data_IF_730062603833
#
_entry.id   IF_730062603833
#
_cell.length_a   1.000
_cell.length_b   1.000
_cell.length_c   1.000
_cell.angle_alpha   90.00
_cell.angle_beta   90.00
_cell.angle_gamma   90.00
#
_symmetry.space_group_name_H-M   'P 1'
#
loop_
_entity.id
_entity.type
_entity.pdbx_description
1 polymer ?
#
# COMPACT_ATOMS: atom_id res chain seq x y z
N UNK A 1 3.98 6.71 -29.35
CA UNK A 1 3.07 6.14 -29.02
C UNK A 1 2.07 5.32 -29.58
N UNK A 2 2.34 3.78 -29.09
CA UNK A 2 1.81 3.01 -29.93
C UNK A 2 -0.03 2.95 -29.50
N UNK A 3 -0.98 2.35 -30.26
CA UNK A 3 -2.06 1.83 -29.78
C UNK A 3 -1.95 1.20 -28.67
N UNK A 4 -3.42 0.79 -27.76
CA UNK A 4 -3.33 -0.10 -27.13
C UNK A 4 -4.72 -0.52 -26.80
N UNK A 5 -5.06 -1.23 -26.70
CA UNK A 5 -6.08 -2.45 -26.65
C UNK A 5 -6.51 -2.79 -25.24
N UNK A 6 -7.91 -2.28 -24.62
CA UNK A 6 -7.99 -2.97 -23.57
C UNK A 6 -9.54 -3.64 -23.57
N UNK A 7 -9.55 -4.70 -22.63
CA UNK A 7 -10.07 -5.65 -22.45
C UNK A 7 -10.95 -5.37 -20.80
N UNK A 8 -11.91 -5.12 -20.14
CA UNK A 8 -12.50 -5.78 -18.93
C UNK A 8 -13.20 -6.87 -18.58
N UNK A 9 -13.39 -7.29 -17.45
CA UNK A 9 -14.46 -7.97 -17.42
C UNK A 9 -15.77 -8.02 -17.50
N UNK A 10 -16.37 -7.26 -17.09
CA UNK A 10 -17.86 -6.14 -17.93
C UNK A 10 -17.94 -6.58 -19.15
N UNK A 11 -16.80 -6.58 -19.96
CA UNK A 11 -17.04 -7.00 -21.56
C UNK A 11 -16.42 -5.74 -22.27
N UNK A 12 -16.87 -4.44 -21.39
CA UNK A 12 -15.55 -3.31 -22.01
C UNK A 12 -14.65 -3.12 -22.94
N UNK A 13 -14.48 -2.98 -24.27
CA UNK A 13 -13.64 -3.05 -24.97
C UNK A 13 -13.70 -1.49 -25.18
N UNK A 14 -11.50 -0.90 -25.14
CA UNK A 14 -11.51 0.53 -25.21
C UNK A 14 -10.15 0.17 -25.92
N UNK A 15 -10.47 1.80 -26.79
CA UNK A 15 -8.71 1.92 -27.87
C UNK A 15 -8.45 2.80 -26.66
N UNK A 16 -7.17 3.13 -26.75
CA UNK A 16 -6.14 4.57 -26.25
C UNK A 16 -4.35 4.44 -26.89
N UNK A 17 -3.85 5.01 -26.47
CA UNK A 17 -2.33 5.36 -26.32
C UNK A 17 -1.46 4.95 -25.22
N UNK A 18 -0.19 4.28 -25.96
CA UNK A 18 0.66 3.83 -24.81
C UNK A 18 1.75 4.44 -24.91
N UNK A 19 2.39 4.70 -23.41
CA UNK A 19 3.84 5.55 -22.93
C UNK A 19 4.41 4.49 -22.28
N UNK A 20 5.47 4.29 -21.59
CA UNK A 20 6.32 3.45 -21.24
C UNK A 20 6.53 2.30 -21.90
N UNK A 21 7.09 1.00 -21.22
CA UNK A 21 6.41 -0.51 -21.67
C UNK A 21 5.39 -0.77 -22.75
N UNK A 22 6.04 -1.58 -23.85
CA UNK A 22 4.89 -2.32 -24.66
C UNK A 22 4.69 -4.10 -24.02
N UNK A 23 3.60 -4.03 -23.97
CA UNK A 23 3.27 -5.47 -23.39
C UNK A 23 2.29 -6.00 -23.76
N UNK A 24 1.74 -7.23 -22.92
CA UNK A 24 0.37 -7.34 -23.01
C UNK A 24 0.10 -7.77 -21.45
N UNK A 25 -0.56 -7.20 -20.63
CA UNK A 25 -0.71 -7.00 -19.52
C UNK A 25 -1.78 -7.40 -18.75
N UNK A 26 -1.69 -8.58 -17.67
CA UNK A 26 -3.53 -8.60 -16.55
C UNK A 26 -3.14 -8.37 -15.06
N UNK A 27 -4.49 -7.61 -14.87
CA UNK A 27 -4.66 -6.79 -12.96
C UNK A 27 -5.98 -6.57 -13.02
N UNK A 28 -6.31 -6.18 -11.47
CA UNK A 28 -7.27 -5.21 -11.20
C UNK A 28 -7.63 -3.84 -11.82
N UNK A 29 -8.25 -3.61 -12.25
CA UNK A 29 -8.23 -1.93 -12.32
C UNK A 29 -8.60 -1.44 -11.12
N UNK A 30 -8.51 -0.30 -10.68
CA UNK A 30 -8.56 0.44 -9.53
C UNK A 30 -8.11 2.29 -9.83
N UNK A 31 -8.85 2.63 -9.02
CA UNK A 31 -8.32 4.44 -9.08
C UNK A 31 -7.58 4.73 -8.08
N UNK A 32 -7.10 5.78 -8.37
CA UNK A 32 -6.10 6.83 -6.77
C UNK A 32 -6.67 8.12 -7.42
N UNK A 33 -7.37 9.05 -6.03
CA UNK A 33 -7.79 10.37 -5.83
C UNK A 33 -6.92 11.55 -5.48
N UNK A 34 -5.30 10.90 -5.42
CA UNK A 34 -4.44 12.00 -4.90
C UNK A 34 -3.63 12.36 -5.74
N UNK A 35 -3.84 14.08 -5.72
CA UNK A 35 -3.35 15.40 -6.75
C UNK A 35 -2.09 14.96 -7.24
N UNK A 36 -1.48 14.34 -5.98
CA UNK A 36 0.45 14.27 -6.48
C UNK A 36 0.94 12.79 -5.98
N UNK A 37 1.94 12.75 -5.92
CA UNK A 37 2.49 11.71 -5.66
C UNK A 37 2.21 9.93 -6.46
N UNK A 38 2.29 10.64 -7.76
CA UNK A 38 2.25 9.41 -8.72
C UNK A 38 3.50 8.10 -9.17
N UNK A 39 4.82 8.85 -8.09
CA UNK A 39 5.57 8.16 -8.60
C UNK A 39 5.89 6.73 -6.79
N UNK A 40 5.23 7.43 -5.94
CA UNK A 40 5.27 6.98 -4.93
C UNK A 40 4.10 5.73 -4.89
N UNK A 41 2.81 6.20 -5.65
CA UNK A 41 2.05 5.05 -5.90
C UNK A 41 2.21 3.81 -7.01
N UNK A 42 3.35 4.29 -7.85
CA UNK A 42 3.62 3.36 -8.67
C UNK A 42 4.40 2.34 -7.93
N UNK A 43 5.02 3.15 -7.26
CA UNK A 43 6.37 2.48 -6.78
C UNK A 43 6.00 1.88 -5.44
N UNK A 44 4.41 1.74 -4.70
CA UNK A 44 4.20 1.37 -3.39
C UNK A 44 3.84 0.00 -3.85
N UNK A 45 4.52 -1.20 -3.36
CA UNK A 45 4.10 -2.66 -3.30
C UNK A 45 3.02 -2.98 -3.02
N UNK A 46 1.82 -2.37 -2.39
CA UNK A 46 0.78 -2.42 -2.27
C UNK A 46 -0.62 -2.86 -3.37
N UNK A 47 0.06 -1.98 -4.35
CA UNK A 47 -0.12 -2.07 -5.89
C UNK A 47 -0.22 -3.05 -6.47
N UNK A 48 0.94 -3.72 -6.09
CA UNK A 48 1.21 -5.28 -7.25
C UNK A 48 -0.14 -5.80 -7.45
N UNK A 49 -0.27 -6.38 -8.81
CA UNK A 49 -1.56 -6.78 -9.38
C UNK A 49 -2.41 -6.05 -9.90
N UNK A 50 -2.05 -4.70 -9.64
CA UNK A 50 -3.10 -3.62 -9.85
C UNK A 50 -3.02 -2.95 -11.07
N UNK A 51 -4.18 -2.28 -12.40
CA UNK A 51 -3.30 -1.10 -12.65
C UNK A 51 -4.48 0.09 -12.31
N UNK A 52 -3.67 1.34 -11.89
CA UNK A 52 -4.02 2.47 -11.14
C UNK A 52 -4.60 3.11 -11.85
N UNK A 53 -5.91 3.96 -12.12
CA UNK A 53 -6.57 5.16 -12.76
C UNK A 53 -6.03 6.23 -11.82
N UNK A 54 -5.55 7.12 -12.39
CA UNK A 54 -5.24 8.51 -11.64
C UNK A 54 -6.24 9.24 -12.03
N UNK A 55 -6.98 9.61 -11.15
CA UNK A 55 -7.91 11.13 -11.30
C UNK A 55 -7.23 12.33 -11.78
N UNK A 56 -6.40 12.47 -11.37
CA UNK A 56 -5.47 13.93 -12.21
C UNK A 56 -5.19 13.77 -13.49
N UNK A 57 -5.99 15.05 -13.39
CA UNK A 57 -6.01 15.14 -15.58
C UNK A 57 -4.57 15.06 -16.15
N UNK A 58 -3.56 15.68 -15.37
CA UNK A 58 -2.19 16.08 -16.13
C UNK A 58 -1.14 14.80 -14.98
N UNK A 59 -0.42 13.87 -15.99
CA UNK A 59 0.45 13.02 -15.01
C UNK A 59 1.97 13.23 -15.94
N UNK A 60 2.87 13.48 -15.47
CA UNK A 60 4.34 13.28 -15.30
C UNK A 60 4.84 14.30 -15.78
N UNK A 61 4.78 15.48 -15.54
CA UNK A 61 4.68 16.57 -15.78
C UNK A 61 6.31 17.06 -14.01
N UNK A 62 6.19 16.33 -13.81
CA UNK A 62 7.11 16.90 -11.85
C UNK A 62 8.42 15.34 -12.23
N UNK A 63 8.42 14.91 -13.19
CA UNK A 63 9.10 13.87 -13.34
C UNK A 63 9.14 13.18 -12.45
N UNK A 64 10.60 12.23 -12.44
CA UNK A 64 10.82 11.50 -11.22
C UNK A 64 12.12 10.96 -10.47
N UNK A 65 12.35 10.68 -9.41
CA UNK A 65 13.74 10.93 -8.76
C UNK A 65 14.04 9.84 -7.69
N UNK A 66 15.02 9.17 -7.43
CA UNK A 66 14.89 7.70 -6.28
C UNK A 66 14.82 8.09 -5.10
N UNK A 67 14.52 9.80 -4.17
CA UNK A 67 14.06 9.83 -3.08
C UNK A 67 12.81 9.25 -3.23
N UNK A 68 11.47 9.62 -3.97
CA UNK A 68 10.25 9.76 -4.43
C UNK A 68 10.20 8.51 -4.75
N UNK A 69 11.28 7.04 -4.45
CA UNK A 69 10.69 5.74 -4.44
C UNK A 69 10.04 5.36 -2.88
N UNK A 70 8.70 4.38 -2.51
CA UNK A 70 8.75 3.77 -1.76
C UNK A 70 8.89 2.33 -1.61
N UNK A 71 9.69 1.96 -2.59
CA UNK A 71 10.34 0.62 -2.54
C UNK A 71 11.47 0.64 -3.57
N UNK A 72 12.37 -0.67 -3.66
CA UNK A 72 13.41 -0.31 -5.03
C UNK A 72 12.97 -1.04 -6.45
N UNK A 73 11.65 -0.97 -6.47
CA UNK A 73 11.25 -0.77 -8.04
C UNK A 73 9.86 -0.75 -7.99
N UNK A 74 9.24 -0.23 -9.08
CA UNK A 74 8.13 0.10 -9.28
C UNK A 74 6.92 -1.22 -9.53
N UNK A 75 5.94 -1.39 -8.43
CA UNK A 75 5.26 -2.67 -8.49
C UNK A 75 3.74 -2.79 -9.37
N UNK A 76 3.17 -2.10 -9.59
CA UNK A 76 1.57 -1.51 -10.02
C UNK A 76 1.75 -2.06 -11.55
N UNK A 77 1.05 -2.89 -12.18
CA UNK A 77 1.26 -3.38 -13.59
C UNK A 77 0.89 -2.70 -14.39
N UNK A 78 0.40 -1.47 -14.36
CA UNK A 78 0.45 0.00 -15.34
C UNK A 78 -0.38 0.88 -14.57
N UNK A 79 -0.75 2.03 -15.25
CA UNK A 79 -1.24 3.27 -15.37
C UNK A 79 -1.91 3.49 -16.36
N UNK A 80 -2.88 4.10 -16.15
CA UNK A 80 -3.88 5.25 -16.74
C UNK A 80 -4.02 6.58 -16.26
N UNK A 81 -3.92 7.32 -17.32
CA UNK A 81 -3.70 8.79 -17.62
C UNK A 81 -4.44 9.65 -18.31
N UNK A 82 -5.14 10.49 -18.23
CA UNK A 82 -6.33 11.22 -18.82
C UNK A 82 -5.18 11.88 -19.98
N UNK A 83 -4.22 12.57 -19.40
CA UNK A 83 -3.13 13.21 -20.60
C UNK A 83 -1.53 12.60 -20.06
N UNK A 84 -0.63 12.12 -20.42
CA UNK A 84 1.17 12.35 -20.41
C UNK A 84 1.58 13.07 -20.77
N UNK A 85 1.96 13.77 -19.78
CA UNK A 85 3.54 15.27 -19.99
C UNK A 85 4.41 14.54 -20.40
N UNK A 86 4.86 14.78 -21.40
CA UNK A 86 6.35 14.66 -22.01
C UNK A 86 7.55 15.36 -21.57
N UNK A 87 7.54 16.74 -20.76
CA UNK A 87 7.64 17.97 -20.68
C UNK A 87 8.13 17.75 -19.13
N UNK A 88 8.97 17.33 -18.27
CA UNK A 88 8.78 17.75 -16.64
C UNK A 88 9.48 18.87 -16.37
N UNK A 89 9.17 19.81 -15.25
CA UNK A 89 9.37 20.96 -14.88
C UNK A 89 9.79 20.70 -13.65
N UNK A 90 10.47 19.78 -12.66
CA UNK A 90 10.46 20.15 -11.30
C UNK A 90 12.55 19.93 -10.95
N UNK A 91 13.11 21.02 -10.61
CA UNK A 91 14.49 21.07 -9.62
C UNK A 91 14.96 19.00 -9.34
N UNK A 92 14.45 18.70 -9.01
CA UNK A 92 14.58 17.19 -8.05
C UNK A 92 14.74 16.10 -9.34
N UNK A 93 13.77 16.31 -10.57
CA UNK A 93 13.54 15.49 -11.46
C UNK A 93 15.14 14.92 -12.07
N UNK A 94 15.09 13.86 -12.59
CA UNK A 94 16.19 13.00 -12.85
C UNK A 94 15.73 12.40 -13.92
N UNK A 95 15.00 12.14 -14.56
CA UNK A 95 13.99 11.42 -15.65
C UNK A 95 12.78 11.71 -15.68
N UNK A 96 12.62 11.17 -17.16
CA UNK A 96 10.80 11.24 -17.43
C UNK A 96 10.06 10.23 -16.59
N UNK A 97 8.86 10.18 -16.33
CA UNK A 97 7.65 9.37 -16.05
C UNK A 97 7.88 7.97 -17.09
N UNK A 98 8.14 8.50 -18.14
CA UNK A 98 8.55 7.53 -19.13
C UNK A 98 9.66 6.37 -19.42
N UNK A 99 10.70 7.27 -18.94
CA UNK A 99 11.90 6.23 -19.00
C UNK A 99 11.48 5.47 -17.43
N UNK A 100 11.14 5.78 -16.84
CA UNK A 100 10.76 4.98 -14.95
C UNK A 100 10.22 4.08 -15.83
N UNK A 101 8.85 4.84 -16.18
CA UNK A 101 8.50 2.78 -16.87
C UNK A 101 8.87 1.83 -17.50
N UNK A 102 9.91 2.20 -18.48
CA UNK A 102 10.22 1.60 -19.37
C UNK A 102 11.51 0.72 -18.72
N UNK A 103 11.81 1.43 -17.44
CA UNK A 103 13.07 0.41 -16.59
C UNK A 103 12.61 -0.12 -15.72
N UNK A 104 11.29 -0.45 -15.57
CA UNK A 104 10.42 -1.00 -14.62
C UNK A 104 9.84 -2.24 -15.29
N UNK A 105 9.71 -1.81 -16.59
CA UNK A 105 8.29 -2.74 -17.86
C UNK A 105 7.34 -2.75 -17.30
N UNK A 106 6.58 -1.03 -17.13
CA UNK A 106 5.10 -1.26 -16.85
C UNK A 106 4.53 -0.49 -17.77
N UNK A 107 3.51 -0.62 -18.26
CA UNK A 107 2.63 -0.03 -18.99
C UNK A 107 2.19 1.46 -18.72
N UNK A 108 1.99 2.54 -19.48
CA UNK A 108 1.04 3.61 -19.34
C UNK A 108 0.57 3.96 -20.83
N UNK A 109 -0.76 4.16 -20.17
CA UNK A 109 -1.96 4.38 -21.04
C UNK A 109 -2.23 5.71 -20.66
N UNK A 110 -2.49 6.71 -21.73
CA UNK A 110 -3.05 8.00 -21.83
C UNK A 110 -4.23 8.01 -23.51
N UNK A 111 -5.08 9.51 -23.10
CA UNK A 111 -5.53 9.53 -24.15
C UNK A 111 -6.95 8.78 -24.19
N UNK A 112 -7.56 8.54 -22.65
CA UNK A 112 -8.00 7.96 -22.19
C UNK A 112 -8.79 8.93 -21.41
N UNK A 113 -10.66 8.44 -21.04
CA UNK A 113 -11.27 9.47 -20.35
C UNK A 113 -11.43 8.63 -18.76
N UNK A 114 -10.41 8.90 -18.00
CA UNK A 114 -10.16 8.29 -16.90
C UNK A 114 -11.36 8.97 -15.74
N UNK A 115 -12.21 9.98 -16.23
CA UNK A 115 -13.81 9.75 -14.93
C UNK A 115 -14.28 8.78 -15.72
N UNK A 116 -14.52 8.55 -16.63
CA UNK A 116 -15.68 7.43 -17.34
C UNK A 116 -15.01 6.22 -16.64
N UNK A 117 -13.64 5.56 -16.61
CA UNK A 117 -13.12 4.52 -15.87
C UNK A 117 -13.09 4.82 -14.48
N UNK A 118 -13.00 5.46 -13.79
CA UNK A 118 -13.24 5.98 -12.39
C UNK A 118 -15.39 5.62 -11.93
N UNK A 119 -15.69 6.46 -12.88
CA UNK A 119 -17.49 6.22 -12.66
C UNK A 119 -17.63 4.55 -12.77
N UNK A 120 -17.46 4.21 -13.40
CA UNK A 120 -17.36 2.59 -13.91
C UNK A 120 -17.06 1.83 -13.23
N UNK A 121 -15.45 2.00 -12.38
CA UNK A 121 -15.17 1.15 -11.03
C UNK A 121 -15.96 1.40 -9.84
N UNK A 122 -16.36 2.67 -9.56
CA UNK A 122 -17.04 3.07 -8.26
C UNK A 122 -18.39 2.06 -8.65
N UNK A 123 -19.07 2.27 -9.33
CA UNK A 123 -20.57 1.41 -9.57
C UNK A 123 -20.55 0.22 -10.19
N UNK A 124 -19.65 -0.35 -10.74
CA UNK A 124 -19.41 -1.69 -10.98
C UNK A 124 -18.13 -2.56 -9.82
N UNK A 125 -17.40 -2.02 -9.37
CA UNK A 125 -16.53 -2.46 -8.61
C UNK A 125 -15.36 -2.91 -9.30
N UNK A 126 -14.03 -2.80 -8.68
CA UNK A 126 -13.06 -2.95 -8.87
C UNK A 126 -12.83 -4.71 -9.46
N UNK A 127 -12.42 -4.50 -10.78
CA UNK A 127 -12.60 -5.56 -12.03
C UNK A 127 -11.26 -6.63 -12.42
N UNK A 128 -11.21 -7.58 -13.19
CA UNK A 128 -9.75 -8.19 -13.77
C UNK A 128 -9.91 -6.87 -15.54
N UNK A 129 -8.60 -6.98 -15.55
CA UNK A 129 -8.79 -6.78 -17.18
C UNK A 129 -7.63 -6.63 -17.97
N UNK A 130 -7.60 -6.96 -18.93
CA UNK A 130 -6.17 -6.93 -20.05
C UNK A 130 -5.89 -5.78 -20.86
N UNK A 131 -4.58 -5.29 -20.93
CA UNK A 131 -4.24 -4.11 -22.12
C UNK A 131 -2.93 -4.73 -22.65
N UNK A 132 -2.96 -4.66 -23.73
CA UNK A 132 -2.16 -4.96 -24.81
C UNK A 132 -1.83 -3.71 -26.02
N UNK A 133 -0.56 -4.09 -26.25
CA UNK A 133 0.27 -2.79 -27.70
C UNK A 133 0.65 -4.22 -28.53
N UNK A 134 -0.43 -5.07 -28.48
CA UNK A 134 0.08 -6.16 -29.44
C UNK A 134 -1.19 -6.91 -29.94
N UNK A 135 -2.29 -6.97 -28.95
CA UNK A 135 -3.26 -7.97 -29.85
C UNK A 135 -4.16 -6.89 -29.77
N UNK A 136 -5.17 -6.65 -30.55
CA UNK A 136 -6.11 -5.39 -30.87
C UNK A 136 -7.50 -6.43 -31.30
N UNK A 137 -7.44 -7.81 -30.81
CA UNK A 137 -8.46 -8.65 -31.13
C UNK A 137 -9.48 -8.44 -29.96
N UNK A 138 -10.50 -8.41 -30.04
CA UNK A 138 -11.36 -8.58 -28.41
C UNK A 138 -12.04 -9.77 -28.24
N UNK A 139 -11.78 -11.22 -29.10
CA UNK A 139 -12.00 -12.25 -28.73
C UNK A 139 -10.62 -13.01 -27.73
N UNK A 140 -9.76 -12.48 -28.63
CA UNK A 140 -8.36 -13.13 -27.73
C UNK A 140 -7.84 -12.62 -26.45
N UNK A 141 -8.34 -10.97 -26.72
CA UNK A 141 -7.98 -10.53 -25.60
C UNK A 141 -8.88 -10.81 -24.05
N UNK A 142 -10.44 -11.33 -24.22
CA UNK A 142 -11.45 -12.10 -23.57
C UNK A 142 -10.54 -13.11 -22.95
N UNK A 143 -10.38 -14.43 -24.06
CA UNK A 143 -10.17 -15.67 -23.58
C UNK A 143 -8.33 -15.19 -22.70
N UNK A 144 -7.38 -14.41 -22.76
CA UNK A 144 -6.41 -14.03 -21.57
C UNK A 144 -7.01 -13.88 -20.56
N UNK A 145 -7.73 -12.92 -20.58
CA UNK A 145 -8.55 -12.25 -19.07
C UNK A 145 -9.15 -13.89 -18.70
N UNK A 146 -9.85 -14.39 -19.57
CA UNK A 146 -10.43 -15.44 -18.67
C UNK A 146 -9.63 -17.10 -17.81
N UNK A 147 -8.28 -16.37 -18.81
CA UNK A 147 -7.22 -17.87 -18.27
C UNK A 147 -6.36 -17.17 -17.40
N UNK A 148 -6.46 -16.08 -16.92
CA UNK A 148 -5.25 -15.76 -15.95
C UNK A 148 -5.67 -15.83 -14.43
N UNK A 149 -5.30 -15.83 -13.29
CA UNK A 149 -5.37 -15.72 -11.90
C UNK A 149 -5.73 -14.39 -11.52
N UNK A 150 -7.34 -14.27 -10.78
CA UNK A 150 -7.64 -13.21 -9.88
C UNK A 150 -6.32 -12.79 -9.38
N UNK A 151 -6.95 -11.53 -8.53
CA UNK A 151 -5.81 -10.73 -7.84
C UNK A 151 -6.51 -11.69 -6.53
N UNK A 152 -6.99 -11.74 -6.14
CA UNK A 152 -7.84 -13.15 -4.73
C UNK A 152 -7.05 -13.98 -5.12
N UNK A 153 -6.31 -14.87 -6.15
CA UNK A 153 -5.89 -16.10 -6.08
C UNK A 153 -4.31 -16.04 -6.51
N UNK A 154 -3.77 -14.75 -6.18
CA UNK A 154 -1.94 -14.72 -5.80
C UNK A 154 -1.68 -14.32 -4.57
N UNK A 155 -0.27 -14.78 -4.06
CA UNK A 155 0.01 -14.30 -3.13
C UNK A 155 1.11 -13.34 -3.72
N UNK A 156 0.89 -12.22 -3.39
CA UNK A 156 1.90 -10.94 -4.40
C UNK A 156 2.31 -11.41 -2.91
N UNK A 157 2.37 -11.01 -1.72
CA UNK A 157 3.34 -10.81 -0.62
C UNK A 157 5.02 -11.35 -1.09
N UNK A 158 5.06 -12.43 -1.42
CA UNK A 158 6.05 -13.14 -1.96
C UNK A 158 6.87 -12.77 -3.26
N UNK A 159 6.33 -11.86 -3.64
CA UNK A 159 7.00 -10.75 -4.75
C UNK A 159 7.26 -9.59 -4.31
N UNK A 160 7.17 -8.90 -3.35
CA UNK A 160 7.21 -7.50 -2.53
C UNK A 160 8.11 -7.89 -1.47
N UNK A 161 8.32 -8.70 -0.92
CA UNK A 161 8.64 -8.96 0.28
C UNK A 161 10.17 -9.09 0.67
N UNK A 162 11.09 -8.60 1.42
CA UNK A 162 12.51 -8.71 1.30
C UNK A 162 12.75 -10.26 1.32
N UNK A 163 13.65 -10.58 0.74
CA UNK A 163 14.28 -12.39 1.34
C UNK A 163 15.78 -12.38 1.90
N UNK A 164 16.10 -10.70 2.85
CA UNK A 164 16.99 -10.86 3.72
C UNK A 164 16.72 -10.32 4.53
N UNK A 165 16.95 -10.49 6.07
CA UNK A 165 16.78 -9.42 6.63
C UNK A 165 17.48 -7.83 6.62
N UNK A 166 17.43 -7.29 7.04
CA UNK A 166 18.39 -5.88 6.96
C UNK A 166 17.93 -4.74 7.96
N UNK A 167 18.79 -3.95 8.37
CA UNK A 167 18.55 -2.91 8.58
C UNK A 167 18.41 -1.45 8.76
N UNK A 168 17.11 -0.85 8.90
CA UNK A 168 16.92 0.78 8.14
C UNK A 168 17.42 1.45 9.15
N UNK A 169 17.79 2.95 8.71
CA UNK A 169 18.46 3.54 9.49
C UNK A 169 18.36 5.30 9.34
N UNK A 170 17.76 5.25 8.58
CA UNK A 170 16.99 6.32 7.53
C UNK A 170 16.22 7.14 7.78
N UNK A 171 15.56 8.60 8.32
CA UNK A 171 14.82 9.15 8.78
C UNK A 171 14.07 9.78 7.97
N UNK A 172 13.13 10.47 7.74
CA UNK A 172 12.23 11.34 6.80
C UNK A 172 12.97 12.33 5.76
N UNK A 173 12.77 12.17 4.45
CA UNK A 173 13.27 13.46 3.99
C UNK A 173 12.39 14.58 4.25
N UNK A 174 13.83 15.34 4.31
CA UNK A 174 13.67 16.88 5.17
C UNK A 174 14.25 18.06 4.06
N UNK A 175 13.01 18.89 3.92
CA UNK A 175 13.55 19.90 2.67
C UNK A 175 14.34 21.20 3.50
N UNK A 176 13.85 20.74 4.84
CA UNK A 176 14.97 22.38 5.68
C UNK A 176 16.21 21.98 5.77
N UNK A 177 16.75 21.02 5.31
CA UNK A 177 18.23 20.79 5.39
C UNK A 177 19.06 20.27 4.70
N UNK A 178 18.21 20.76 3.73
CA UNK A 178 19.03 20.42 2.35
C UNK A 178 18.48 19.43 1.42
N UNK A 179 17.63 18.99 1.30
CA UNK A 179 16.90 17.97 0.47
C UNK A 179 17.42 16.52 0.77
N UNK A 180 17.30 16.07 2.02
CA UNK A 180 18.09 14.59 2.52
C UNK A 180 17.47 13.72 3.32
N UNK A 181 17.56 12.96 3.32
CA UNK A 181 16.91 12.40 4.20
C UNK A 181 17.26 12.48 5.52
N UNK A 182 16.67 12.60 6.55
CA UNK A 182 17.27 12.82 7.87
C UNK A 182 18.14 11.61 8.80
N UNK A 183 19.30 11.72 9.47
CA UNK A 183 19.85 10.93 10.18
C UNK A 183 19.02 10.15 11.55
N UNK A 184 19.23 8.82 11.15
CA UNK A 184 18.39 8.26 12.43
C UNK A 184 18.46 8.78 14.04
N UNK A 185 17.81 9.34 14.82
CA UNK A 185 17.90 9.17 15.80
C UNK A 185 18.53 8.23 17.32
N UNK A 186 19.18 8.59 18.41
CA UNK A 186 19.48 6.97 18.94
C UNK A 186 18.08 6.69 19.15
N UNK A 187 17.96 5.09 19.11
CA UNK A 187 16.73 4.68 18.94
C UNK A 187 16.74 4.16 20.75
N UNK A 188 15.52 4.80 21.09
CA UNK A 188 15.12 4.30 22.93
C UNK A 188 14.50 3.18 23.10
N UNK A 189 13.90 2.26 21.64
CA UNK A 189 13.11 1.13 21.44
C UNK A 189 13.77 0.40 20.34
N UNK A 190 13.94 -1.04 19.87
CA UNK A 190 13.77 -1.80 18.98
C UNK A 190 12.87 -2.68 18.31
N UNK A 191 12.76 -2.56 17.54
CA UNK A 191 11.58 -3.64 17.00
C UNK A 191 11.39 -4.83 15.71
N UNK A 192 10.87 -5.63 15.33
CA UNK A 192 11.21 -6.36 14.08
C UNK A 192 9.67 -5.55 13.41
N UNK A 193 10.24 -5.34 11.53
CA UNK A 193 9.38 -5.15 10.93
C UNK A 193 9.16 -6.62 10.30
N UNK A 194 7.85 -6.98 10.23
CA UNK A 194 7.47 -8.13 9.02
C UNK A 194 7.30 -7.40 7.68
N UNK A 195 7.86 -7.76 6.38
CA UNK A 195 7.87 -6.96 5.60
C UNK A 195 7.00 -8.08 4.70
N UNK A 196 5.34 -7.17 4.45
CA UNK A 196 4.84 -8.21 3.53
C UNK A 196 4.27 -7.55 2.40
N UNK A 197 5.50 -6.24 2.01
CA UNK A 197 5.33 -5.18 1.30
C UNK A 197 5.71 -3.57 1.49
N UNK A 198 6.77 -3.58 2.93
CA UNK A 198 6.68 -2.40 3.35
C UNK A 198 7.20 -0.92 2.56
N UNK A 199 6.29 0.00 2.40
CA UNK A 199 6.94 1.01 2.21
C UNK A 199 8.11 1.82 2.66
N UNK A 200 8.94 2.60 2.20
CA UNK A 200 10.35 3.29 2.58
C UNK A 200 9.68 4.10 3.68
N UNK A 201 8.74 5.23 3.18
CA UNK A 201 8.22 6.19 4.33
C UNK A 201 7.77 5.52 5.58
N UNK A 202 7.17 4.11 6.04
CA UNK A 202 6.53 3.54 7.00
C UNK A 202 8.40 3.54 7.93
N UNK A 203 8.96 3.06 7.16
CA UNK A 203 10.25 2.53 8.10
C UNK A 203 11.03 3.88 8.70
N UNK A 204 11.02 5.02 7.64
CA UNK A 204 11.72 6.62 8.02
C UNK A 204 10.69 7.04 9.24
N UNK A 205 9.37 6.73 8.92
CA UNK A 205 8.65 7.44 10.02
C UNK A 205 8.79 6.53 11.34
N UNK A 206 9.26 5.71 11.57
CA UNK A 206 9.44 4.54 12.82
C UNK A 206 10.85 5.20 13.08
N UNK A 207 11.67 4.64 12.06
CA UNK A 207 13.51 6.03 12.90
C UNK A 207 12.81 7.01 13.06
N UNK A 208 12.57 7.68 12.60
CA UNK A 208 12.26 9.42 13.04
C UNK A 208 11.38 9.05 14.81
N UNK A 209 10.30 8.07 14.80
CA UNK A 209 10.17 8.42 15.67
C UNK A 209 11.33 7.55 17.33
N UNK A 210 12.43 7.43 17.06
CA UNK A 210 13.72 6.89 17.87
C UNK A 210 12.84 5.27 17.82
N UNK A 211 12.84 4.82 17.15
CA UNK A 211 12.44 3.13 17.29
C UNK A 211 13.32 2.76 16.16
N UNK A 212 14.38 1.66 16.77
CA UNK A 212 15.82 1.02 15.74
C UNK A 212 14.86 -0.03 14.99
N UNK A 213 14.76 -0.43 13.96
CA UNK A 213 14.21 -1.41 13.00
C UNK A 213 15.25 -2.16 12.43
N UNK A 214 14.67 -3.48 12.01
CA UNK A 214 15.23 -4.66 12.11
C UNK A 214 14.01 -5.44 11.09
N UNK A 215 14.30 -5.13 9.81
CA UNK A 215 13.51 -5.17 8.60
C UNK A 215 13.77 -7.11 8.29
N UNK A 216 12.29 -7.95 8.43
CA UNK A 216 12.31 -9.33 8.26
C UNK A 216 11.90 -9.94 6.80
N UNK A 217 11.80 -10.90 6.51
CA UNK A 217 10.58 -11.48 5.70
C UNK A 217 9.34 -11.58 6.32
N UNK A 218 8.23 -12.01 5.05
CA UNK A 218 6.94 -12.08 5.69
C UNK A 218 7.23 -13.96 5.87
N UNK A 219 7.88 -14.86 5.82
CA UNK A 219 8.29 -16.71 6.15
C UNK A 219 8.93 -16.52 7.59
N UNK A 220 9.27 -15.64 7.94
CA UNK A 220 8.88 -15.20 9.91
C UNK A 220 8.72 -16.91 10.28
N UNK A 221 9.24 -16.64 11.75
CA UNK A 221 9.24 -17.60 12.69
C UNK A 221 8.99 -17.37 13.99
N UNK A 222 7.29 -17.09 14.38
CA UNK A 222 6.69 -16.60 15.22
C UNK A 222 7.95 -16.56 16.45
N UNK A 223 8.33 -18.20 16.87
CA UNK A 223 9.03 -18.35 18.19
C UNK A 223 10.66 -17.52 18.59
N UNK A 224 11.05 -17.60 17.10
CA UNK A 224 12.15 -16.78 17.13
C UNK A 224 11.81 -15.13 17.78
N UNK A 225 10.71 -14.56 17.60
CA UNK A 225 10.46 -13.08 17.41
C UNK A 225 10.19 -13.40 19.53
N UNK A 226 9.29 -14.22 19.55
CA UNK A 226 9.20 -14.62 20.96
C UNK A 226 10.66 -14.61 21.78
N UNK A 227 11.53 -15.85 21.72
CA UNK A 227 12.54 -15.51 22.36
C UNK A 227 13.33 -13.90 22.08
N UNK A 228 13.35 -13.79 21.36
CA UNK A 228 14.29 -12.61 21.54
C UNK A 228 13.43 -11.12 21.58
N UNK A 229 12.34 -10.80 21.73
CA UNK A 229 11.41 -10.57 22.91
C UNK A 229 11.57 -10.40 24.55
N UNK A 230 11.63 -12.11 24.82
CA UNK A 230 12.11 -12.47 26.05
C UNK A 230 13.87 -12.15 26.53
N UNK A 231 14.68 -12.27 25.54
CA UNK A 231 15.85 -11.51 25.34
C UNK A 231 16.54 -10.13 25.68
N UNK A 232 14.92 -9.63 25.61
CA UNK A 232 15.12 -8.02 25.40
C UNK A 232 15.71 -7.70 24.13
N UNK A 233 15.56 -8.67 23.03
CA UNK A 233 16.65 -7.98 21.89
C UNK A 233 15.70 -7.11 21.08
N UNK A 234 14.51 -7.27 20.96
CA UNK A 234 13.64 -6.28 20.53
C UNK A 234 12.56 -6.25 21.76
N UNK A 235 11.54 -4.71 21.49
CA UNK A 235 10.78 -4.42 22.26
C UNK A 235 9.05 -4.33 21.98
N UNK A 236 9.21 -4.98 20.74
CA UNK A 236 7.92 -4.95 19.72
C UNK A 236 7.98 -5.84 18.27
N UNK A 237 6.43 -5.52 17.92
CA UNK A 237 6.85 -6.36 16.06
C UNK A 237 5.74 -5.21 15.37
N UNK A 238 6.18 -5.25 14.22
CA UNK A 238 5.39 -3.76 13.45
C UNK A 238 4.76 -5.55 12.23
N UNK A 239 3.91 -4.58 11.79
CA UNK A 239 2.89 -5.94 10.68
C UNK A 239 2.74 -4.87 9.85
N UNK A 240 3.77 -4.69 8.49
CA UNK A 240 3.41 -3.96 7.30
C UNK A 240 2.34 -3.69 7.04
N UNK A 241 2.17 -2.65 5.51
CA UNK A 241 1.22 -2.85 4.70
C UNK A 241 1.79 -3.85 3.71
N UNK A 242 0.62 -4.15 2.45
CA UNK A 242 0.91 -5.07 1.59
C UNK A 242 0.04 -5.28 0.64
N UNK A 243 0.10 -6.20 -0.74
CA UNK A 243 -0.74 -5.89 -1.82
C UNK A 243 -1.63 -7.78 -1.30
N UNK A 244 -2.80 -7.43 -2.18
CA UNK A 244 -3.85 -8.87 -2.22
C UNK A 244 -4.82 -9.40 -1.43
N UNK A 245 -5.22 -10.34 -1.09
CA UNK A 245 -6.11 -10.97 -0.14
C UNK A 245 -5.17 -10.89 1.05
N UNK A 246 -6.22 -10.50 2.18
CA UNK A 246 -5.23 -11.23 3.38
C UNK A 246 -5.47 -12.79 3.45
N UNK A 247 -7.10 -13.16 2.93
CA UNK A 247 -7.35 -14.30 3.28
C UNK A 247 -6.66 -15.78 2.74
N UNK A 248 -5.27 -15.15 1.92
CA UNK A 248 -4.67 -16.35 1.27
C UNK A 248 -3.72 -16.66 2.15
N UNK A 249 -3.23 -15.36 3.11
CA UNK A 249 -1.99 -15.55 3.72
C UNK A 249 -2.25 -16.60 5.33
N UNK A 250 -2.05 -17.81 5.16
CA UNK A 250 -2.62 -18.57 5.96
C UNK A 250 -1.42 -19.04 7.40
N UNK A 251 -0.40 -19.49 6.18
CA UNK A 251 1.16 -19.07 7.45
C UNK A 251 1.22 -18.36 8.14
N UNK A 252 1.22 -17.11 7.33
CA UNK A 252 1.69 -15.37 8.16
C UNK A 252 0.30 -15.40 9.16
N UNK A 253 -1.22 -15.52 9.22
CA UNK A 253 -2.10 -15.81 10.06
C UNK A 253 -1.37 -16.22 11.42
N UNK A 254 -1.24 -17.78 11.37
CA UNK A 254 -0.91 -18.60 12.04
C UNK A 254 0.35 -18.19 12.87
N UNK A 255 1.18 -17.30 12.39
CA UNK A 255 2.66 -16.77 12.79
C UNK A 255 2.14 -15.50 13.59
N UNK A 256 1.31 -15.08 13.11
CA UNK A 256 0.96 -13.66 14.31
C UNK A 256 -0.21 -14.01 15.02
N UNK A 257 -0.94 -15.19 14.78
CA UNK A 257 -1.43 -15.87 16.34
C UNK A 257 -0.59 -16.07 17.31
N UNK A 258 0.15 -16.65 17.23
CA UNK A 258 1.48 -17.42 18.30
C UNK A 258 2.23 -15.90 18.69
N UNK A 259 2.15 -14.59 18.09
CA UNK A 259 2.45 -13.43 18.86
C UNK A 259 1.43 -12.79 19.55
N UNK A 260 0.21 -12.75 19.15
CA UNK A 260 -0.65 -12.62 20.15
C UNK A 260 -0.84 -13.31 21.44
N UNK A 261 -1.11 -14.50 21.20
CA UNK A 261 -0.61 -15.37 22.48
C UNK A 261 -0.01 -15.17 23.35
N UNK A 262 0.77 -14.96 23.00
CA UNK A 262 2.50 -14.13 23.69
C UNK A 262 2.73 -12.94 24.03
N UNK A 263 1.32 -12.48 24.02
CA UNK A 263 0.92 -10.95 24.28
C UNK A 263 2.55 -9.66 24.42
N UNK A 264 3.09 -10.29 22.59
CA UNK A 264 4.04 -9.46 22.31
C UNK A 264 3.34 -8.48 21.85
N UNK A 265 3.88 -6.81 22.07
CA UNK A 265 3.37 -5.53 21.68
C UNK A 265 3.47 -5.45 20.18
N UNK A 266 2.60 -5.18 19.63
CA UNK A 266 2.13 -5.03 18.09
C UNK A 266 1.71 -3.66 17.51
N UNK A 267 2.13 -3.45 16.42
CA UNK A 267 1.29 -2.74 15.85
C UNK A 267 1.36 -2.81 14.14
N UNK A 268 -0.02 -2.79 13.52
CA UNK A 268 -0.38 -3.03 12.30
C UNK A 268 -0.99 -2.11 11.40
N UNK A 269 -0.48 -1.90 10.22
CA UNK A 269 -0.89 -1.17 9.42
C UNK A 269 -1.26 -1.84 8.01
N UNK A 270 -2.56 -1.34 7.49
CA UNK A 270 -3.03 -1.62 6.03
C UNK A 270 -3.59 -2.81 6.27
N UNK A 271 -2.42 -3.80 5.40
CA UNK A 271 -2.27 -5.46 5.80
C UNK A 271 -2.51 -5.75 6.92
N UNK A 272 -1.42 -5.57 7.64
CA UNK A 272 -0.71 -5.86 9.38
C UNK A 272 -2.08 -5.63 10.04
N UNK A 273 -2.87 -4.52 9.76
CA UNK A 273 -4.43 -4.43 10.60
C UNK A 273 -5.48 -5.48 10.15
N UNK A 274 -5.64 -5.82 8.96
CA UNK A 274 -6.03 -6.60 8.28
C UNK A 274 -5.89 -7.98 9.06
N UNK A 275 -4.28 -8.61 8.83
CA UNK A 275 -4.13 -9.71 9.46
C UNK A 275 -4.08 -10.07 10.68
N UNK A 276 -4.00 -8.89 11.54
CA UNK A 276 -4.19 -8.91 12.97
C UNK A 276 -5.79 -9.44 13.75
N UNK A 277 -6.83 -8.97 12.64
CA UNK A 277 -8.38 -8.88 12.51
C UNK A 277 -8.59 -10.71 12.39
N UNK A 278 -8.21 -11.02 10.91
CA UNK A 278 -8.14 -12.50 10.80
C UNK A 278 -7.17 -13.65 11.73
N UNK A 279 -6.25 -12.97 12.02
CA UNK A 279 -5.62 -13.74 13.40
C UNK A 279 -6.08 -13.97 14.80
N UNK A 280 -7.28 -13.11 15.05
CA UNK A 280 -8.24 -13.02 15.64
C UNK A 280 -9.11 -13.80 15.69
N UNK A 281 -9.35 -14.23 14.88
CA UNK A 281 -10.69 -14.72 14.21
C UNK A 281 -12.07 -14.09 13.56
N UNK A 282 -11.33 -13.29 13.56
CA UNK A 282 -12.65 -12.16 12.32
C UNK A 282 -12.34 -12.12 10.81
N UNK A 283 -12.71 -12.83 9.66
CA UNK A 283 -12.44 -12.45 8.67
C UNK A 283 -12.75 -10.74 8.21
N UNK A 284 -11.64 -10.81 7.46
CA UNK A 284 -12.17 -9.22 6.31
C UNK A 284 -12.97 -9.66 5.05
N UNK A 285 -13.55 -8.47 4.88
CA UNK A 285 -14.62 -8.62 3.43
C UNK A 285 -14.13 -7.36 2.18
N UNK A 286 -14.28 -7.80 1.25
CA UNK A 286 -14.07 -6.74 -0.22
C UNK A 286 -14.86 -5.79 -0.02
N UNK A 287 -14.79 -4.94 0.23
CA UNK A 287 -14.75 -3.53 -0.53
C UNK A 287 -15.47 -3.31 -1.98
N UNK A 288 -16.50 -2.30 -2.24
CA UNK A 288 -16.78 -2.65 -3.76
C UNK A 288 -15.30 -2.40 -4.74
N UNK A 289 -15.05 -1.43 -4.24
CA UNK A 289 -13.67 -0.40 -4.68
C UNK A 289 -12.87 0.22 -4.44
N UNK A 290 -12.82 0.08 -3.15
CA UNK A 290 -11.61 -0.07 -2.07
C UNK A 290 -11.65 1.67 -1.86
N UNK A 291 -10.70 1.64 -1.06
CA UNK A 291 -10.38 3.29 -0.51
C UNK A 291 -8.91 3.38 -1.11
N UNK A 292 -8.77 3.87 -1.99
CA UNK A 292 -7.71 4.91 -3.05
C UNK A 292 -7.60 6.76 -2.94
N UNK A 293 -6.30 7.05 -2.36
CA UNK A 293 -6.71 8.04 -2.76
C UNK A 293 -6.03 9.00 -0.77
N UNK A 294 -5.75 10.27 -1.36
CA UNK A 294 -5.08 11.09 -0.19
C UNK A 294 -5.96 12.14 0.73
N UNK A 295 -7.00 11.71 0.82
CA UNK A 295 -8.22 13.03 0.96
C UNK A 295 -9.55 11.89 1.61
N UNK A 296 -9.10 11.00 2.27
CA UNK A 296 -10.25 10.75 2.86
C UNK A 296 -10.54 10.84 4.93
N UNK A 297 -11.28 11.33 5.23
CA UNK A 297 -11.51 11.96 6.17
C UNK A 297 -11.95 10.90 7.12
N UNK A 298 -10.95 10.82 7.91
CA UNK A 298 -11.38 9.48 9.44
C UNK A 298 -11.14 10.63 10.40
N UNK A 299 -12.26 9.87 11.31
CA UNK A 299 -12.35 10.69 12.81
C UNK A 299 -11.83 9.90 13.61
N UNK A 300 -11.04 10.42 14.51
CA UNK A 300 -10.13 9.88 15.73
C UNK A 300 -11.17 9.79 17.07
N UNK A 301 -11.85 8.62 17.35
CA UNK A 301 -12.73 8.76 18.27
C UNK A 301 -12.45 8.63 19.94
N UNK A 302 -10.97 9.04 20.06
CA UNK A 302 -10.52 9.35 21.37
C UNK A 302 -10.56 10.87 21.59
N UNK A 303 -10.42 11.53 20.32
CA UNK A 303 -10.42 13.14 20.45
C UNK A 303 -11.38 13.90 20.08
N UNK A 304 -12.36 13.20 18.67
CA UNK A 304 -13.27 13.40 18.12
C UNK A 304 -12.89 14.69 16.90
N UNK A 305 -11.31 14.94 16.71
CA UNK A 305 -11.24 15.77 15.82
C UNK A 305 -11.20 14.68 14.30
N UNK A 306 -11.44 15.34 13.04
CA UNK A 306 -10.95 14.56 11.62
C UNK A 306 -10.05 15.27 11.34
N UNK A 307 -9.07 13.30 10.77
CA UNK A 307 -8.35 13.79 10.12
C UNK A 307 -7.99 13.44 8.77
N UNK A 308 -6.99 13.69 7.59
CA UNK A 308 -7.52 13.67 6.48
C UNK A 308 -6.21 12.98 5.84
N UNK A 309 -7.17 11.58 5.46
CA UNK A 309 -5.51 10.34 5.70
C UNK A 309 -5.22 9.86 3.91
N UNK A 310 -4.39 9.36 3.96
CA UNK A 310 -3.89 8.32 2.76
C UNK A 310 -4.24 7.32 2.73
N UNK A 311 -5.12 6.56 1.82
CA UNK A 311 -5.93 5.37 1.75
C UNK A 311 -5.45 4.73 0.39
N UNK A 312 -5.10 2.91 0.97
CA UNK A 312 -4.96 2.07 -0.07
C UNK A 312 -5.25 1.24 -0.35
N UNK A 313 -6.38 0.68 -0.42
CA UNK A 313 -6.90 -0.97 0.55
C UNK A 313 -8.34 -1.38 -0.10
N UNK A 314 -8.83 -2.83 -0.54
CA UNK A 314 -9.08 -3.58 -1.20
C UNK A 314 -10.40 -3.99 0.48
N UNK A 315 -9.83 -4.10 1.16
CA UNK A 315 -10.53 -4.81 1.95
C UNK A 315 -10.53 -4.17 3.72
N UNK A 316 -11.52 -4.85 4.23
CA UNK A 316 -11.80 -4.19 5.39
C UNK A 316 -12.28 -5.28 6.54
N UNK A 317 -11.75 -4.53 7.74
CA UNK A 317 -12.19 -5.63 8.70
C UNK A 317 -13.70 -5.48 9.36
N UNK A 318 -14.45 -6.59 9.60
CA UNK A 318 -15.49 -6.63 10.02
C UNK A 318 -15.72 -5.54 11.53
N UNK A 319 -17.42 -5.31 11.08
CA UNK A 319 -17.96 -4.65 12.46
C UNK A 319 -17.83 -5.63 14.07
N UNK A 320 -17.87 -6.89 13.86
CA UNK A 320 -18.47 -7.47 15.01
C UNK A 320 -16.47 -7.74 15.70
N UNK A 321 -15.55 -7.27 15.51
CA UNK A 321 -14.56 -7.32 15.84
C UNK A 321 -14.10 -6.56 16.87
N UNK A 322 -15.57 -5.34 17.02
CA UNK A 322 -16.14 -4.78 18.27
C UNK A 322 -15.86 -5.57 19.62
N UNK A 323 -16.23 -6.61 19.85
CA UNK A 323 -16.36 -7.31 20.62
C UNK A 323 -15.00 -7.94 21.55
N UNK A 324 -13.87 -7.58 20.66
CA UNK A 324 -12.35 -7.79 21.33
C UNK A 324 -11.71 -6.57 21.41
N UNK A 325 -12.14 -5.73 20.88
CA UNK A 325 -11.58 -4.19 20.36
C UNK A 325 -11.83 -3.05 20.55
N UNK A 326 -11.85 -1.82 20.55
CA UNK A 326 -11.94 -0.87 20.75
C UNK A 326 -11.86 0.07 19.46
N UNK A 327 -12.79 0.46 18.58
CA UNK A 327 -12.20 1.33 17.42
C UNK A 327 -11.92 2.58 17.95
N UNK A 328 -10.65 2.62 17.57
CA UNK A 328 -10.00 4.09 17.64
C UNK A 328 -10.17 4.98 16.71
N UNK A 329 -10.78 4.54 15.12
CA UNK A 329 -10.53 5.72 13.87
C UNK A 329 -11.40 5.14 13.10
N UNK A 330 -12.71 5.90 12.62
CA UNK A 330 -13.71 5.59 11.67
C UNK A 330 -13.80 6.29 10.27
N UNK A 331 -13.79 6.21 8.94
CA UNK A 331 -14.22 6.91 8.25
C UNK A 331 -15.37 7.47 7.92
N UNK A 332 -15.82 8.47 7.83
CA UNK A 332 -16.37 9.38 7.41
C UNK A 332 -17.34 9.51 6.36
N UNK A 333 -16.92 8.64 4.76
CA UNK A 333 -17.36 8.60 3.61
C UNK A 333 -18.45 7.35 4.16
N UNK A 334 -17.77 6.23 4.84
CA UNK A 334 -19.35 5.06 4.64
C UNK A 334 -18.79 4.15 6.63
N UNK A 335 -18.12 4.55 7.14
CA UNK A 335 -18.32 4.59 8.31
C UNK A 335 -17.89 3.08 8.71
N UNK A 336 -16.84 2.71 8.06
CA UNK A 336 -15.96 1.69 8.19
C UNK A 336 -14.83 1.89 8.97
N UNK A 337 -14.17 0.83 9.56
CA UNK A 337 -13.73 0.54 10.84
C UNK A 337 -12.20 0.80 10.16
N UNK A 338 -11.21 2.05 10.67
CA UNK A 338 -9.66 2.46 10.31
C UNK A 338 -8.68 2.63 11.34
N UNK A 339 -9.37 2.07 12.63
CA UNK A 339 -8.19 2.07 13.64
C UNK A 339 -8.83 0.86 14.55
N UNK A 340 -8.22 -0.07 15.19
CA UNK A 340 -8.59 -1.21 16.61
C UNK A 340 -7.24 -0.99 17.59
N UNK A 341 -8.03 -0.87 19.34
CA UNK A 341 -7.02 -1.38 19.86
C UNK A 341 -7.87 -2.41 20.48
N UNK A 342 -6.84 -3.40 20.77
CA UNK A 342 -7.00 -5.14 21.30
C UNK A 342 -7.37 -4.74 22.57
N UNK A 343 -8.29 -5.61 23.30
CA UNK A 343 -8.45 -5.75 24.68
C UNK A 343 -7.71 -6.32 25.38
N UNK A 344 -7.17 -7.42 24.74
CA UNK A 344 -6.70 -8.82 25.16
C UNK A 344 -5.00 -8.72 25.42
N UNK A 345 -4.64 -7.70 24.33
CA UNK A 345 -3.03 -7.91 24.49
C UNK A 345 -2.68 -6.11 24.43
N UNK A 346 -1.28 -5.89 24.39
CA UNK A 346 -0.76 -4.51 23.90
C UNK A 346 -0.97 -4.34 22.37
N UNK A 347 -1.56 -4.44 21.98
CA UNK A 347 -2.07 -4.32 20.14
C UNK A 347 -2.33 -3.27 19.77
N UNK A 348 -2.43 -2.24 18.96
CA UNK A 348 -3.56 -1.89 18.21
C UNK A 348 -3.03 -1.52 16.64
N UNK A 349 -3.42 -0.88 15.74
CA UNK A 349 -3.79 -1.14 14.37
C UNK A 349 -4.64 -0.16 13.65
N UNK A 350 -3.85 0.57 12.58
CA UNK A 350 -4.66 1.35 11.60
C UNK A 350 -5.28 0.76 10.26
N UNK A 351 -5.94 0.92 9.74
CA UNK A 351 -6.31 0.57 8.22
C UNK A 351 -5.92 1.67 7.12
N UNK A 352 -5.54 3.09 7.75
CA UNK A 352 -4.81 4.32 6.99
C UNK A 352 -3.76 4.29 6.42
N UNK A 353 -2.69 4.71 6.08
CA UNK A 353 -1.40 4.66 5.69
C UNK A 353 -0.95 6.23 6.39
N UNK A 354 -0.90 6.39 7.95
CA UNK A 354 0.16 7.47 8.60
C UNK A 354 1.21 8.10 8.35
N UNK A 355 1.91 7.00 7.68
CA UNK A 355 2.80 7.53 6.82
C UNK A 355 3.41 8.52 5.58
N UNK A 356 1.54 8.61 4.90
CA UNK A 356 1.16 8.76 3.65
C UNK A 356 2.31 8.71 2.41
N UNK A 357 2.77 9.25 1.57
CA UNK A 357 3.90 9.26 0.75
C UNK A 357 2.88 8.53 -0.45
N UNK A 358 1.84 9.21 -1.21
CA UNK A 358 1.81 10.16 -1.31
C UNK A 358 0.30 10.69 -0.12
N UNK A 359 0.31 12.12 0.31
CA UNK A 359 -0.59 12.35 1.22
C UNK A 359 -0.42 13.28 2.21
N UNK A 360 -1.38 13.62 2.86
CA UNK A 360 -1.31 14.57 4.55
C UNK A 360 -0.79 13.66 5.30
N UNK A 361 0.18 14.58 6.19
CA UNK A 361 0.32 14.01 7.58
C UNK A 361 0.02 13.84 8.68
N UNK A 362 -1.35 14.44 8.85
CA UNK A 362 -1.82 14.41 10.27
C UNK A 362 -1.77 13.19 11.04
N UNK A 363 -1.74 12.17 10.39
CA UNK A 363 -1.67 11.00 11.36
C UNK A 363 -0.46 10.39 12.12
N UNK A 364 0.49 11.10 11.45
CA UNK A 364 2.05 10.98 12.01
C UNK A 364 2.17 10.69 13.56
N UNK A 365 1.19 11.19 14.25
CA UNK A 365 1.69 11.03 15.61
C UNK A 365 1.56 9.50 16.18
N UNK A 366 0.55 8.64 15.08
CA UNK A 366 0.40 7.13 15.53
C UNK A 366 1.74 6.03 15.83
N UNK A 367 3.13 6.87 15.19
CA UNK A 367 4.15 6.13 15.13
C UNK A 367 4.83 6.35 17.03
N UNK A 368 4.19 8.06 17.20
CA UNK A 368 4.87 8.18 18.77
C UNK A 368 3.85 7.12 19.78
N UNK A 369 3.00 6.87 19.38
CA UNK A 369 1.87 6.13 20.72
C UNK A 369 2.25 4.53 19.82
N UNK A 370 3.24 4.30 19.10
CA UNK A 370 3.67 3.03 19.15
C UNK A 370 5.18 2.64 20.13
N UNK A 371 5.18 4.11 19.75
CA UNK A 371 6.84 4.06 20.70
C UNK A 371 6.38 3.66 22.13
N UNK A 372 5.25 4.61 22.88
CA UNK A 372 4.97 4.94 24.15
C UNK A 372 4.49 3.16 24.81
N UNK A 373 3.88 2.19 23.51
CA UNK A 373 3.30 1.01 23.97
C UNK A 373 4.63 0.52 24.43
N UNK A 374 5.17 0.04 23.73
CA UNK A 374 6.50 -0.78 23.60
C UNK A 374 7.93 -0.09 24.52
N UNK A 375 7.67 1.07 24.88
CA UNK A 375 8.74 1.46 26.07
C UNK A 375 8.52 0.60 27.41
N UNK A 376 9.43 0.23 28.26
CA UNK A 376 9.58 -0.88 29.22
C UNK A 376 10.26 0.36 30.50
#
# INVERSE_FOLDING_TARGET
>A
MKNVYIYLENGTYLEAKSFGANSTTVGEIVFNTSLTGYQEIMSDPSYAGQFVTFTTPEIGNVGVNDEDMESTKAHAKGMFVRKYQKRYSNFRAEESLDQFLVKHNIMGITDIDTRYLTKMVRNEGAMMMVASTEISDKTELKKILENSPRIEDVNYIEEVSTKTSYKHSSGTYAQKEGFKYNEAPTPEANIAVVDFGVKRNILNEIVESKIGVEVIPNDFNAEDLITQYNDKKIDGVFLSNGPGDPLVLKREQEQIKKLIDAKIPMFGICLGHQLLSISHGYDTYKLKFGHHGGNHPVKNEKTGLVEITAQNHNYNVPDNITEIASVTHSNLFDNTIEGLKYNDAPIFSVQHHPESSPGPKESRYIFNEFLSLIKR
#
